data_IF_943375047537
#
_entry.id   IF_943375047537
#
_cell.length_a   1.000
_cell.length_b   1.000
_cell.length_c   1.000
_cell.angle_alpha   90.00
_cell.angle_beta   90.00
_cell.angle_gamma   90.00
#
_symmetry.space_group_name_H-M   'P 1'
#
loop_
_entity.id
_entity.type
_entity.pdbx_description
1 polymer ?
#
# COMPACT_ATOMS: atom_id res chain seq x y z
N UNK A 1 0.15 0.44 -6.30
CA UNK A 1 0.03 2.06 -6.46
C UNK A 1 -0.34 2.20 -5.10
N UNK A 2 -1.72 2.08 -4.91
CA UNK A 2 -1.73 2.69 -3.51
C UNK A 2 -1.03 2.51 -2.62
N UNK A 3 -0.34 0.97 -2.17
CA UNK A 3 0.65 0.78 -1.67
C UNK A 3 2.24 1.76 -1.83
N UNK A 4 2.31 1.45 -2.69
CA UNK A 4 3.96 2.54 -3.22
C UNK A 4 3.50 3.46 -2.77
N UNK A 5 2.44 4.54 -2.93
CA UNK A 5 1.88 5.85 -2.43
C UNK A 5 2.14 5.90 -1.35
N UNK A 6 1.44 5.44 -0.45
CA UNK A 6 1.46 5.35 1.19
C UNK A 6 2.89 5.15 1.69
N UNK A 7 3.46 4.72 1.28
CA UNK A 7 4.65 3.96 2.13
C UNK A 7 6.17 4.80 1.28
N UNK A 8 5.79 5.55 0.70
CA UNK A 8 7.02 6.46 -0.10
C UNK A 8 7.60 5.58 -1.53
N UNK A 9 7.30 4.78 -2.20
CA UNK A 9 8.49 3.41 -2.61
C UNK A 9 8.26 4.09 -4.18
N UNK A 10 9.71 4.14 -4.50
CA UNK A 10 9.94 4.56 -5.78
C UNK A 10 9.56 6.20 -5.73
N UNK A 11 9.63 6.91 -4.65
CA UNK A 11 8.65 8.22 -4.35
C UNK A 11 9.69 8.68 -3.70
N UNK A 12 10.07 10.13 -3.27
CA UNK A 12 10.47 11.38 -2.47
C UNK A 12 9.87 10.92 -1.14
N UNK A 13 8.74 10.78 -1.37
CA UNK A 13 7.72 11.26 0.09
C UNK A 13 6.34 9.94 -0.42
N UNK A 14 5.96 9.97 1.28
CA UNK A 14 5.06 8.80 1.54
C UNK A 14 3.46 9.86 1.15
N UNK A 15 2.62 9.43 0.60
CA UNK A 15 1.14 10.11 0.56
C UNK A 15 0.33 9.74 1.64
N UNK A 16 -0.54 10.74 2.18
CA UNK A 16 -1.57 10.89 2.76
C UNK A 16 -2.73 9.76 2.12
N UNK A 17 -3.64 9.27 2.97
CA UNK A 17 -4.59 8.22 2.11
C UNK A 17 -5.87 9.70 1.51
N UNK A 18 -5.75 10.88 2.12
CA UNK A 18 -6.20 11.69 1.42
C UNK A 18 -5.79 12.40 0.01
N UNK A 19 -4.34 12.63 -0.07
CA UNK A 19 -4.07 12.85 -1.17
C UNK A 19 -4.22 12.22 -2.01
N UNK A 20 -4.06 10.59 -1.99
CA UNK A 20 -4.21 9.19 -2.91
C UNK A 20 -5.90 9.42 -3.16
N UNK A 21 -6.54 9.58 -2.45
CA UNK A 21 -8.04 10.22 -2.76
C UNK A 21 -8.49 10.88 -3.74
N UNK A 22 -7.20 12.10 -3.77
CA UNK A 22 -7.70 13.45 -4.86
C UNK A 22 -7.05 12.98 -6.12
N UNK A 23 -5.63 12.38 -5.76
CA UNK A 23 -5.01 11.78 -6.97
C UNK A 23 -6.10 10.73 -7.98
N UNK A 24 -6.55 10.16 -7.51
CA UNK A 24 -7.35 8.90 -7.94
C UNK A 24 -9.14 9.29 -8.29
N UNK A 25 -9.70 10.06 -7.93
CA UNK A 25 -10.86 10.84 -7.67
C UNK A 25 -11.30 9.59 -6.85
N UNK A 26 -10.87 9.05 -5.57
CA UNK A 26 -11.74 8.18 -4.60
C UNK A 26 -11.88 8.79 -3.44
N UNK A 27 -13.32 8.13 -2.62
CA UNK A 27 -13.38 8.89 -1.01
C UNK A 27 -11.66 8.10 -0.03
N UNK A 28 -11.45 8.80 0.89
CA UNK A 28 -10.61 8.41 1.44
C UNK A 28 -10.64 6.50 2.23
N UNK A 29 -12.04 6.75 2.39
CA UNK A 29 -12.02 5.06 2.79
C UNK A 29 -11.89 4.17 1.92
N UNK A 30 -12.46 4.54 0.39
CA UNK A 30 -12.30 3.89 -0.61
C UNK A 30 -10.79 3.48 -0.59
N UNK A 31 -9.54 4.49 -0.54
CA UNK A 31 -8.24 4.13 -0.72
C UNK A 31 -7.60 3.63 0.40
N UNK A 32 -8.49 3.44 1.74
CA UNK A 32 -8.28 2.69 3.06
C UNK A 32 -8.50 1.06 2.75
N UNK A 33 -9.63 0.75 1.95
CA UNK A 33 -9.99 -0.39 1.70
C UNK A 33 -9.05 -0.64 0.85
N UNK A 34 -8.68 -0.34 -0.13
CA UNK A 34 -7.72 -0.96 -1.56
C UNK A 34 -6.22 -1.12 -0.74
N UNK A 35 -5.76 -0.31 0.60
CA UNK A 35 -4.92 -0.58 0.85
C UNK A 35 -4.72 -1.78 1.90
N UNK A 36 -6.10 -2.01 2.78
CA UNK A 36 -6.14 -3.04 3.76
C UNK A 36 -5.83 -4.77 2.52
N UNK A 37 -6.73 -4.31 1.21
CA UNK A 37 -6.89 -5.69 0.11
C UNK A 37 -5.48 -5.71 0.10
N UNK A 38 -4.60 -5.07 -0.15
CA UNK A 38 -3.45 -5.63 -0.87
C UNK A 38 -2.22 -5.79 0.25
N UNK A 39 -2.64 -5.22 1.31
CA UNK A 39 -1.34 -5.71 2.98
C UNK A 39 -2.22 -7.74 2.70
N UNK A 40 -3.67 -7.59 2.81
CA UNK A 40 -3.80 -9.08 2.86
C UNK A 40 -3.48 -10.08 1.81
N UNK A 41 -3.04 -9.41 0.75
CA UNK A 41 -2.77 -10.22 -0.46
C UNK A 41 -1.09 -10.81 -0.06
N UNK A 42 -0.23 -9.75 0.29
CA UNK A 42 1.12 -9.37 1.01
C UNK A 42 1.35 -10.80 1.76
N UNK A 43 0.64 -10.34 2.57
CA UNK A 43 0.37 -11.35 3.94
C UNK A 43 1.03 -13.16 3.66
N UNK A 44 -0.19 -13.05 2.51
CA UNK A 44 -0.08 -14.47 1.75
C UNK A 44 1.37 -15.18 1.71
N UNK A 45 1.22 -16.78 2.14
CA UNK A 45 2.76 -17.29 2.11
C UNK A 45 3.02 -17.23 0.89
N UNK A 46 2.63 -17.42 0.22
CA UNK A 46 3.21 -17.75 -1.04
C UNK A 46 3.99 -16.47 -1.76
N UNK A 47 3.41 -15.22 -1.17
CA UNK A 47 4.03 -13.67 -1.80
C UNK A 47 4.95 -12.88 -0.81
N UNK A 48 4.89 -13.87 0.28
CA UNK A 48 5.67 -13.11 1.66
C UNK A 48 6.93 -13.86 1.80
N UNK A 49 7.35 -15.16 1.06
CA UNK A 49 8.40 -15.95 1.43
C UNK A 49 9.92 -14.89 0.73
N UNK A 50 10.21 -14.44 0.14
CA UNK A 50 11.43 -13.50 -0.47
C UNK A 50 11.12 -12.13 0.64
N UNK A 51 10.08 -11.75 1.60
CA UNK A 51 9.65 -10.56 1.73
C UNK A 51 10.32 -10.81 3.49
N UNK A 52 9.71 -12.31 3.96
CA UNK A 52 10.30 -12.82 4.96
C UNK A 52 12.28 -13.32 5.67
N UNK A 53 13.01 -12.69 4.40
CA UNK A 53 14.38 -13.23 4.39
C UNK A 53 14.90 -12.04 5.33
N UNK A 54 13.99 -10.86 5.25
CA UNK A 54 14.25 -9.26 5.08
C UNK A 54 13.74 -8.87 6.84
N UNK A 55 13.17 -9.90 7.44
CA UNK A 55 11.87 -9.42 8.93
C UNK A 55 13.33 -10.43 10.18
N UNK A 56 14.91 -10.97 9.48
CA UNK A 56 15.34 -11.56 10.49
C UNK A 56 14.99 -12.80 11.10
#
# INVERSE_FOLDING_TARGET
MVIKMYFGIERDYAFTLNEIGEEFNLTRERVRQIKEKAIRRFRHRSRSKTLRNYLG
#
